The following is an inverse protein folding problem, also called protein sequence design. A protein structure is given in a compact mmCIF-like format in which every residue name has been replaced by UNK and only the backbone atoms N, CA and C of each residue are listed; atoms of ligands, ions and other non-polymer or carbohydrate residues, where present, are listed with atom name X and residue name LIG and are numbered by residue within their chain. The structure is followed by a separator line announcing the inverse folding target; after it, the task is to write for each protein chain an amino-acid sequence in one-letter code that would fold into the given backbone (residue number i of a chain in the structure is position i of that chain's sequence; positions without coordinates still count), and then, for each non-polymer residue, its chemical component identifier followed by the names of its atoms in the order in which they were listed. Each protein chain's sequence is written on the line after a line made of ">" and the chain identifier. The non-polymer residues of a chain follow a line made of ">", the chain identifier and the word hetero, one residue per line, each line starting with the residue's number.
data_IF_504619839839
#
_entry.id   IF_504619839839
#
_cell.length_a   1.000
_cell.length_b   1.000
_cell.length_c   1.000
_cell.angle_alpha   90.00
_cell.angle_beta   90.00
_cell.angle_gamma   90.00
#
_symmetry.space_group_name_H-M   'P 1'
#
loop_
_entity.id
_entity.type
_entity.pdbx_description
1 polymer ?
#
# COMPACT_ATOMS: atom_id res chain seq x y z
N UNK A 1 -10.82 -16.11 -1.67
CA UNK A 1 -10.32 -15.57 -2.86
C UNK A 1 -9.57 -14.59 -3.61
N UNK A 2 -9.73 -13.42 -2.36
CA UNK A 2 -8.44 -12.31 -2.93
C UNK A 2 -7.06 -12.66 -2.65
N UNK A 3 -6.87 -13.53 -2.00
CA UNK A 3 -5.16 -13.87 -2.06
C UNK A 3 -5.01 -15.16 -3.15
N UNK A 4 -6.13 -15.78 -3.52
CA UNK A 4 -5.79 -16.86 -4.70
C UNK A 4 -5.76 -16.12 -6.06
N UNK A 5 -6.31 -14.89 -6.37
CA UNK A 5 -6.30 -13.81 -7.30
C UNK A 5 -4.68 -13.35 -7.33
N UNK A 6 -3.85 -12.62 -6.30
CA UNK A 6 -2.98 -12.66 -6.23
C UNK A 6 -1.61 -13.33 -6.26
N UNK A 7 -2.02 -14.76 -5.72
CA UNK A 7 -1.01 -15.52 -5.97
C UNK A 7 -1.13 -16.26 -7.73
N UNK A 8 -2.22 -16.05 -7.92
CA UNK A 8 -2.53 -16.40 -9.51
C UNK A 8 -1.52 -15.40 -10.49
N UNK A 9 -2.00 -14.32 -10.25
CA UNK A 9 -1.47 -12.86 -10.69
C UNK A 9 0.78 -12.70 -11.00
N UNK A 10 0.66 -12.68 -9.45
CA UNK A 10 1.86 -12.96 -9.13
C UNK A 10 3.04 -13.65 -8.71
N UNK A 11 2.63 -14.74 -8.58
CA UNK A 11 3.56 -16.00 -7.74
C UNK A 11 4.47 -16.62 -8.92
N UNK A 12 3.78 -16.54 -9.79
CA UNK A 12 5.10 -16.44 -10.80
C UNK A 12 6.51 -15.57 -11.34
N UNK A 13 6.01 -14.39 -10.78
CA UNK A 13 7.23 -13.16 -11.17
C UNK A 13 8.03 -13.17 -9.75
N UNK A 14 7.00 -13.29 -8.50
CA UNK A 14 7.37 -12.84 -7.02
C UNK A 14 6.90 -13.75 -6.45
N UNK A 15 8.06 -13.73 -5.11
CA UNK A 15 8.38 -14.64 -4.11
C UNK A 15 7.97 -13.69 -2.67
N UNK A 16 6.74 -13.87 -2.84
CA UNK A 16 6.53 -12.74 -1.04
C UNK A 16 7.35 -13.18 -0.04
N UNK A 17 8.06 -12.82 1.00
CA UNK A 17 8.34 -13.14 2.03
C UNK A 17 8.23 -12.20 3.22
N UNK A 18 6.92 -12.66 4.10
CA UNK A 18 6.64 -12.04 4.90
C UNK A 18 6.64 -12.10 6.10
N UNK A 19 7.06 -11.04 6.98
CA UNK A 19 7.32 -11.19 8.98
C UNK A 19 6.63 -9.91 9.18
N UNK A 20 6.09 -9.75 10.40
CA UNK A 20 5.62 -9.58 11.48
C UNK A 20 3.93 -9.25 11.66
N UNK A 21 3.52 -10.12 10.60
CA UNK A 21 2.27 -9.99 10.13
C UNK A 21 0.95 -10.67 11.25
N UNK A 22 1.59 -11.29 12.29
CA UNK A 22 1.47 -11.03 13.61
C UNK A 22 0.98 -9.76 14.43
N UNK A 23 2.04 -8.73 14.19
CA UNK A 23 2.13 -7.26 14.48
C UNK A 23 0.31 -6.68 13.89
N UNK A 24 -0.47 -7.21 12.65
CA UNK A 24 -1.80 -6.74 12.29
C UNK A 24 -3.01 -6.95 13.14
N UNK A 25 -3.48 -6.20 14.02
CA UNK A 25 -4.59 -6.57 14.42
C UNK A 25 -5.60 -7.01 14.46
N UNK A 26 -6.36 -8.42 14.02
CA UNK A 26 -7.45 -9.12 13.60
C UNK A 26 -8.74 -8.42 13.65
N UNK A 27 -9.01 -7.40 14.74
CA UNK A 27 -10.66 -7.17 14.86
C UNK A 27 -10.68 -5.39 15.33
N UNK A 28 -9.35 -4.36 15.21
CA UNK A 28 -9.33 -3.05 15.50
C UNK A 28 -9.10 -2.07 14.30
N UNK A 29 -9.44 -1.07 14.44
CA UNK A 29 -9.03 -0.17 13.63
C UNK A 29 -7.58 -0.08 13.53
N UNK A 30 -7.27 0.13 12.16
CA UNK A 30 -5.63 0.11 12.01
C UNK A 30 -5.31 1.07 11.25
N UNK A 31 -4.79 2.14 11.13
CA UNK A 31 -3.53 3.03 10.01
C UNK A 31 -1.91 2.61 10.09
N UNK A 32 -2.28 1.65 8.37
CA UNK A 32 -1.09 1.40 7.68
C UNK A 32 -0.38 2.27 7.37
N UNK A 33 0.64 2.24 7.70
CA UNK A 33 1.74 3.16 7.00
C UNK A 33 3.05 2.64 6.34
N UNK A 34 3.44 2.69 5.09
CA UNK A 34 4.75 2.47 5.15
C UNK A 34 5.04 3.18 3.16
N UNK A 35 6.48 2.05 3.22
CA UNK A 35 7.08 2.67 1.82
C UNK A 35 6.68 2.95 0.90
N UNK A 36 6.84 3.65 -0.37
CA UNK A 36 6.35 3.79 -1.44
C UNK A 36 7.40 3.79 -2.60
N UNK A 37 7.82 2.19 -3.37
CA UNK A 37 8.74 2.01 -4.18
C UNK A 37 8.19 1.81 -5.43
N UNK A 38 6.91 0.95 -5.59
CA UNK A 38 6.26 0.64 -7.05
C UNK A 38 4.71 0.63 -6.97
N UNK A 39 4.46 0.91 -8.33
CA UNK A 39 2.97 1.05 -8.99
C UNK A 39 1.79 -0.03 -8.27
N UNK A 40 3.02 -1.50 -7.80
CA UNK A 40 1.81 -2.76 -7.44
C UNK A 40 2.07 -2.82 -5.91
N UNK A 41 2.97 -1.57 -5.16
CA UNK A 41 2.74 -1.69 -3.64
C UNK A 41 1.33 -2.32 -3.06
N UNK A 42 0.35 -1.83 -3.12
CA UNK A 42 -0.66 -1.77 -2.68
C UNK A 42 -0.91 -3.21 -2.65
N UNK A 43 -1.06 -3.94 -4.14
CA UNK A 43 -1.85 -5.34 -4.62
C UNK A 43 -0.60 -6.10 -3.81
N UNK A 44 0.73 -6.13 -3.51
CA UNK A 44 1.36 -7.11 -2.88
C UNK A 44 0.82 -7.21 -0.86
N UNK A 45 0.95 -5.93 -0.78
CA UNK A 45 0.38 -5.85 0.78
C UNK A 45 -0.83 -6.04 0.90
N UNK A 46 -1.84 -6.24 0.17
CA UNK A 46 -3.27 -6.59 -0.03
C UNK A 46 -3.14 -8.32 -0.11
N UNK A 47 -2.21 -8.90 -0.75
CA UNK A 47 -2.03 -10.09 -1.47
C UNK A 47 -1.28 -11.04 -0.07
N UNK A 48 -0.60 -9.94 0.56
CA UNK A 48 0.11 -10.29 1.74
C UNK A 48 -0.29 -10.62 2.91
N UNK A 49 -1.41 -10.14 3.23
CA UNK A 49 -2.29 -9.90 4.30
C UNK A 49 -3.67 -10.42 4.89
N UNK A 50 -4.35 -10.99 5.34
CA UNK A 50 -5.52 -11.37 5.52
C UNK A 50 -6.91 -10.45 6.04
N UNK A 51 -6.46 -9.18 6.20
CA UNK A 51 -7.73 -7.96 6.37
C UNK A 51 -7.65 -6.83 5.00
N UNK A 52 -8.77 -6.81 4.74
CA UNK A 52 -9.26 -6.28 3.48
C UNK A 52 -7.96 -4.44 3.56
N UNK A 53 -7.11 -4.14 3.01
CA UNK A 53 -6.38 -2.87 3.34
C UNK A 53 -7.08 -2.06 2.52
N UNK A 54 -7.82 -0.84 2.69
CA UNK A 54 -8.30 0.38 2.28
C UNK A 54 -7.12 1.61 1.87
N UNK A 55 -6.92 1.14 0.50
CA UNK A 55 -5.44 2.36 0.28
C UNK A 55 -5.96 3.39 -0.04
N UNK A 56 -5.51 4.55 0.30
CA UNK A 56 -5.41 6.06 -0.35
C UNK A 56 -4.88 6.12 -1.46
N UNK A 57 -5.44 6.63 -2.54
CA UNK A 57 -5.12 6.65 -3.95
C UNK A 57 -5.41 8.06 -4.80
N UNK A 58 -4.98 8.23 -5.29
CA UNK A 58 -4.89 9.68 -6.01
C UNK A 58 -6.26 9.47 -7.08
N UNK A 59 -7.02 10.77 -7.13
CA UNK A 59 -8.48 10.55 -8.22
C UNK A 59 -7.84 10.46 -8.98
N UNK A 60 -6.66 10.05 -9.80
CA UNK A 60 -6.30 10.00 -11.45
C UNK A 60 -5.65 8.67 -11.81
N UNK A 61 -4.99 7.70 -10.48
CA UNK A 61 -5.25 6.90 -10.50
C UNK A 61 -5.82 5.61 -9.88
N UNK A 62 -6.84 6.25 -9.38
CA UNK A 62 -8.01 5.56 -8.97
C UNK A 62 -8.76 5.20 -10.38
N UNK A 63 -9.00 6.49 -11.46
CA UNK A 63 -9.71 6.24 -12.23
C UNK A 63 -9.60 5.36 -13.15
N UNK A 64 -8.18 5.34 -13.71
CA UNK A 64 -7.30 4.40 -14.64
C UNK A 64 -8.27 2.90 -14.84
N UNK A 65 -8.51 2.71 -16.09
CA UNK A 65 -9.49 1.56 -16.50
C UNK A 65 -9.11 0.30 -16.11
N UNK A 66 -7.35 0.17 -15.75
CA UNK A 66 -6.64 -1.03 -15.67
C UNK A 66 -6.69 -1.21 -14.53
N UNK A 67 -7.24 -0.26 -13.60
CA UNK A 67 -7.15 -0.16 -11.56
C UNK A 67 -8.49 0.00 -11.00
N UNK A 68 -9.49 0.36 -11.82
CA UNK A 68 -10.50 0.75 -11.37
C UNK A 68 -11.18 -0.06 -10.74
N UNK A 69 -11.24 -1.42 -11.29
CA UNK A 69 -12.28 -2.45 -10.72
C UNK A 69 -11.96 -3.00 -9.57
N UNK A 70 -10.43 -2.75 -9.47
CA UNK A 70 -9.85 -3.63 -8.43
C UNK A 70 -10.35 -2.84 -7.17
N UNK A 71 -9.46 -1.25 -7.13
CA UNK A 71 -9.47 -0.27 -6.12
C UNK A 71 -11.34 -0.38 -5.71
N UNK A 72 -11.99 -0.02 -6.80
CA UNK A 72 -13.61 -0.16 -5.84
C UNK A 72 -13.71 -1.85 -5.18
N UNK A 73 -13.07 -2.69 -5.75
CA UNK A 73 -13.19 -4.33 -5.29
C UNK A 73 -12.61 -4.07 -3.65
N UNK A 74 -11.51 -3.43 -3.23
CA UNK A 74 -10.62 -3.42 -2.13
C UNK A 74 -11.49 -2.01 -1.41
N UNK A 75 -12.23 -1.22 -2.36
CA UNK A 75 -13.33 -0.19 -1.54
C UNK A 75 -11.51 0.77 -1.21
N UNK A 76 -11.10 1.22 -1.86
CA UNK A 76 -9.93 1.99 -1.83
C UNK A 76 -10.23 3.63 -1.87
N UNK A 77 -9.54 4.55 -1.26
CA UNK A 77 -9.94 6.11 -0.71
C UNK A 77 -9.50 6.74 -2.06
N UNK A 78 -10.24 7.59 -2.91
CA UNK A 78 -9.72 8.34 -3.94
C UNK A 78 -9.45 9.83 -2.96
N UNK A 79 -8.10 10.35 -3.37
CA UNK A 79 -8.05 11.69 -3.07
C UNK A 79 -7.61 12.32 -4.08
N UNK A 80 -7.65 14.02 -4.23
CA UNK A 80 -6.95 15.04 -4.66
C UNK A 80 -7.16 16.11 -3.67
N UNK A 81 -5.79 16.78 -3.92
CA UNK A 81 -5.85 18.25 -3.31
C UNK A 81 -7.09 18.84 -2.55
N UNK A 82 -7.96 19.24 -3.99
CA UNK A 82 -9.11 19.61 -3.90
C UNK A 82 -10.26 19.48 -3.04
N UNK A 83 -10.46 18.26 -2.72
CA UNK A 83 -11.12 17.13 -2.31
C UNK A 83 -10.74 16.20 -0.92
N UNK A 84 -9.23 17.16 -0.57
CA UNK A 84 -8.99 16.28 1.06
C UNK A 84 -9.54 16.47 2.23
N UNK A 85 -10.66 17.69 2.43
CA UNK A 85 -11.30 17.45 3.11
C UNK A 85 -12.08 16.21 3.38
N UNK A 86 -12.97 16.04 2.40
CA UNK A 86 -14.25 14.81 2.15
C UNK A 86 -13.39 13.47 2.40
N UNK A 87 -12.30 13.03 1.46
CA UNK A 87 -11.66 12.36 1.55
C UNK A 87 -11.12 11.90 3.22
N UNK A 88 -10.29 12.38 4.04
CA UNK A 88 -10.06 12.55 5.23
C UNK A 88 -11.27 11.81 6.30
N UNK A 89 -12.51 12.98 5.95
CA UNK A 89 -13.86 12.36 6.90
C UNK A 89 -13.95 10.92 6.32
N UNK A 90 -13.98 10.72 5.36
CA UNK A 90 -14.32 9.22 5.38
C UNK A 90 -13.03 8.14 5.10
N UNK A 91 -11.97 8.78 5.35
CA UNK A 91 -10.83 7.52 5.82
C UNK A 91 -11.56 7.51 7.58
N UNK A 92 -12.01 8.43 8.27
CA UNK A 92 -12.00 8.56 9.64
C UNK A 92 -13.27 8.04 9.62
N UNK A 93 -14.53 8.04 9.17
CA UNK A 93 -15.75 6.83 9.07
C UNK A 93 -15.39 5.70 8.64
N UNK A 94 -14.84 5.18 7.88
CA UNK A 94 -13.98 3.93 7.76
C UNK A 94 -13.18 3.45 9.04
N UNK A 95 -12.15 3.74 9.57
CA UNK A 95 -11.54 3.69 10.90
C UNK A 95 -12.45 3.64 11.71
N UNK A 96 -13.68 4.42 12.11
CA UNK A 96 -14.73 4.33 13.17
C UNK A 96 -15.28 3.04 13.20
N UNK A 97 -15.34 2.35 11.60
CA UNK A 97 -16.33 0.81 11.10
C UNK A 97 -15.06 -0.40 11.19
N UNK A 98 -14.09 -0.39 12.21
CA UNK A 98 -12.70 -1.25 12.23
C UNK A 98 -12.00 -1.18 10.99
N UNK A 99 -12.56 -0.60 9.96
CA UNK A 99 -11.05 -0.86 8.69
C UNK A 99 -10.22 -0.64 9.00
N UNK A 100 -9.18 -1.26 8.25
CA UNK A 100 -7.60 -1.11 7.68
C UNK A 100 -7.44 0.13 7.15
N UNK A 101 -6.62 1.13 6.77
CA UNK A 101 -6.86 2.17 6.26
C UNK A 101 -5.18 2.18 5.76
N UNK A 102 -4.46 2.04 4.75
CA UNK A 102 -3.36 1.89 4.36
C UNK A 102 -3.37 3.54 3.56
N UNK A 103 -1.90 4.05 4.14
CA UNK A 103 -1.36 5.48 3.71
C UNK A 103 0.18 5.40 2.99
N UNK A 104 0.99 5.77 2.18
CA UNK A 104 1.98 5.73 1.91
C UNK A 104 2.12 7.46 2.14
N UNK A 105 2.82 7.92 3.17
CA UNK A 105 2.91 8.88 3.80
C UNK A 105 4.22 9.93 3.10
N UNK A 106 4.98 9.10 2.18
CA UNK A 106 5.65 9.95 0.98
C UNK A 106 4.84 10.43 -0.19
N UNK A 107 3.58 9.91 0.07
CA UNK A 107 2.52 10.53 -1.32
C UNK A 107 2.92 10.62 -2.83
N UNK A 108 3.91 9.69 -2.94
CA UNK A 108 5.03 9.33 -4.25
C UNK A 108 5.54 8.15 -4.40
N UNK A 109 5.70 7.44 -5.24
CA UNK A 109 6.61 6.65 -5.77
C UNK A 109 7.92 6.78 -5.90
N UNK A 110 9.10 6.33 -4.64
CA UNK A 110 10.49 6.88 -4.77
C UNK A 110 10.77 6.34 -6.17
N UNK A 111 12.18 6.91 -6.61
CA UNK A 111 12.90 7.33 -7.58
C UNK A 111 14.44 6.85 -7.44
N UNK A 112 15.05 6.76 -6.02
CA UNK A 112 15.63 6.14 -5.68
C UNK A 112 15.97 4.91 -5.36
N UNK A 113 14.74 4.54 -4.46
CA UNK A 113 14.35 3.58 -3.76
C UNK A 113 14.94 3.20 -2.30
N UNK A 114 15.08 4.86 -1.71
CA UNK A 114 15.06 4.58 -0.39
C UNK A 114 13.97 5.85 -0.32
N UNK A 115 13.37 5.53 1.57
CA UNK A 115 12.58 6.86 2.08
C UNK A 115 12.76 8.23 1.56
N UNK A 116 11.45 8.75 0.83
CA UNK A 116 11.37 10.57 0.72
C UNK A 116 10.66 10.82 2.20
N UNK A 117 10.74 12.03 2.36
CA UNK A 117 10.04 13.17 3.34
C UNK A 117 9.00 12.51 3.36
N UNK A 118 8.36 12.19 4.82
CA UNK A 118 6.89 12.25 5.18
C UNK A 118 5.98 13.24 5.40
N UNK A 119 4.95 12.97 4.78
CA UNK A 119 3.89 13.54 4.53
C UNK A 119 2.90 13.86 5.95
N UNK A 120 2.93 15.17 6.70
CA UNK A 120 1.80 14.94 7.66
C UNK A 120 0.55 14.50 7.85
N UNK A 121 -0.54 14.19 6.84
CA UNK A 121 -1.41 13.93 6.66
C UNK A 121 -1.95 13.43 7.34
N UNK A 122 -1.42 12.16 8.03
CA UNK A 122 -1.64 11.00 8.80
C UNK A 122 -1.77 11.28 10.09
N UNK A 123 -1.01 12.03 10.72
CA UNK A 123 -1.47 13.31 11.97
C UNK A 123 -2.55 13.52 12.12
N UNK A 124 -2.88 13.84 11.03
CA UNK A 124 -4.10 14.59 11.01
C UNK A 124 -5.41 13.81 10.94
N UNK A 125 -5.41 12.54 10.03
CA UNK A 125 -6.31 11.54 10.35
C UNK A 125 -6.42 11.43 11.77
N UNK A 126 -5.28 10.42 12.58
CA UNK A 126 -5.45 10.13 14.21
C UNK A 126 -5.75 11.40 14.95
N UNK A 127 -5.60 12.49 14.56
CA UNK A 127 -6.06 13.48 15.69
C UNK A 127 -7.42 13.55 15.21
N UNK A 128 -8.37 13.14 14.35
CA UNK A 128 -9.59 13.14 14.06
C UNK A 128 -10.16 11.91 14.34
N UNK A 129 -9.41 11.14 14.46
CA UNK A 129 -9.96 9.30 14.70
C UNK A 129 -10.47 9.32 15.59
N UNK A 130 -10.88 8.34 16.56
CA UNK A 130 -10.37 7.62 17.98
C UNK A 130 -9.68 7.11 18.37
N UNK A 131 -9.25 6.97 19.57
CA UNK A 131 -8.18 6.67 20.43
C UNK A 131 -7.54 5.41 20.48
N UNK A 132 -8.30 4.34 19.94
CA UNK A 132 -8.25 2.69 20.04
C UNK A 132 -7.99 2.37 18.27
N UNK A 133 -7.48 3.49 17.21
CA UNK A 133 -6.44 3.41 16.50
C UNK A 133 -5.58 3.04 16.75
N UNK A 134 -4.74 1.54 15.73
CA UNK A 134 -3.82 1.48 15.91
C UNK A 134 -2.90 1.62 14.34
N UNK A 135 -1.77 2.43 14.71
CA UNK A 135 -0.44 2.45 13.80
C UNK A 135 0.04 1.34 13.52
N UNK A 136 0.18 1.01 12.78
CA UNK A 136 0.70 -0.38 12.11
C UNK A 136 2.21 0.09 11.23
N UNK A 137 3.55 0.22 11.33
CA UNK A 137 4.51 0.44 9.92
C UNK A 137 4.54 -0.97 9.23
N UNK A 138 4.96 -0.65 8.19
CA UNK A 138 4.91 -1.94 7.24
C UNK A 138 6.56 -1.14 6.45
N UNK A 139 7.36 -2.12 5.90
CA UNK A 139 8.55 -1.87 4.93
C UNK A 139 8.23 -2.92 3.55
N UNK A 140 8.30 -2.62 2.45
CA UNK A 140 8.97 -2.89 1.09
C UNK A 140 9.67 -2.94 1.00
N UNK A 141 10.45 -3.91 0.65
CA UNK A 141 11.83 -3.95 0.07
C UNK A 141 12.11 -4.96 -0.90
N UNK A 142 12.86 -4.29 -1.57
CA UNK A 142 13.22 -5.21 -3.59
C UNK A 142 12.45 -5.11 -4.65
N UNK A 143 11.47 -3.99 -3.99
CA UNK A 143 10.69 -3.83 -5.20
C UNK A 143 11.61 -2.86 -6.38
N UNK A 144 12.43 -1.89 -5.85
CA UNK A 144 13.43 -1.35 -6.90
C UNK A 144 14.18 -1.42 -7.89
N UNK A 145 14.19 -1.49 -9.12
CA UNK A 145 14.71 -1.75 -10.02
C UNK A 145 13.47 -2.95 -11.09
N UNK A 146 12.72 -3.00 -10.50
CA UNK A 146 11.57 -4.29 -11.18
C UNK A 146 11.22 -3.63 -12.55
N UNK A 147 10.27 -4.13 -12.69
CA UNK A 147 9.32 -3.36 -13.69
C UNK A 147 8.26 -1.99 -13.94
N UNK A 148 7.99 -2.11 -12.27
CA UNK A 148 7.03 -1.45 -12.01
C UNK A 148 7.46 -0.42 -10.69
N UNK A 149 8.61 -0.44 -10.75
CA UNK A 149 9.43 0.77 -9.99
C UNK A 149 9.83 1.87 -10.99
N UNK A 150 9.96 2.78 -10.16
CA UNK A 150 10.68 4.54 -10.93
C UNK A 150 11.95 4.08 -11.23
N UNK A 151 12.89 3.21 -10.68
CA UNK A 151 14.00 3.22 -10.99
C UNK A 151 14.82 3.32 -12.52
N UNK A 152 15.95 3.83 -12.85
CA UNK A 152 16.27 4.17 -14.23
C UNK A 152 16.13 2.41 -15.08
N UNK A 153 16.13 3.03 -16.48
CA UNK A 153 16.21 1.68 -17.72
C UNK A 153 17.58 0.69 -17.15
N UNK A 154 18.81 1.51 -17.29
CA UNK A 154 19.83 1.32 -16.73
C UNK A 154 19.81 -0.16 -15.80
N UNK A 155 19.31 0.59 -14.90
CA UNK A 155 19.35 -0.14 -13.13
C UNK A 155 18.36 -1.65 -13.92
N UNK A 156 17.56 -1.59 -14.10
CA UNK A 156 16.47 -2.40 -14.67
C UNK A 156 16.68 -3.60 -15.77
N UNK A 157 18.13 -3.44 -16.39
CA UNK A 157 18.45 -3.86 -17.70
C UNK A 157 19.48 -4.86 -16.97
N UNK A 158 20.37 -4.24 -16.05
CA UNK A 158 21.04 -5.08 -15.32
C UNK A 158 20.79 -5.63 -14.41
N UNK A 159 19.73 -6.11 -14.31
CA UNK A 159 18.68 -7.55 -13.09
C UNK A 159 18.83 -8.12 -13.99
N UNK A 160 19.73 -9.51 -13.67
CA UNK A 160 19.61 -11.01 -14.09
C UNK A 160 18.32 -11.34 -14.26
N UNK A 161 17.55 -11.94 -15.65
CA UNK A 161 16.60 -12.28 -15.80
C UNK A 161 16.73 -14.20 -14.54
N UNK A 162 15.85 -13.33 -13.22
CA UNK A 162 15.44 -14.04 -12.10
C UNK A 162 14.17 -14.42 -12.70
N UNK A 163 13.84 -15.79 -12.79
CA UNK A 163 12.27 -15.80 -12.90
C UNK A 163 11.38 -16.12 -12.06
N UNK A 164 12.05 -15.82 -10.45
CA UNK A 164 10.99 -15.40 -9.41
C UNK A 164 11.96 -14.72 -8.62
N UNK A 165 11.79 -13.61 -8.27
CA UNK A 165 12.06 -12.13 -7.18
C UNK A 165 11.49 -12.36 -5.85
N UNK A 166 12.23 -12.70 -4.95
CA UNK A 166 12.19 -12.37 -3.68
C UNK A 166 11.75 -10.34 -3.14
N UNK A 167 10.48 -11.01 -2.39
CA UNK A 167 10.29 -9.47 -2.23
C UNK A 167 9.49 -9.39 -0.75
N UNK A 168 10.57 -8.80 0.19
CA UNK A 168 10.46 -8.64 1.46
C UNK A 168 9.94 -7.91 2.12
N UNK A 169 8.41 -8.24 2.73
CA UNK A 169 7.49 -7.63 3.48
C UNK A 169 7.59 -7.76 5.14
N UNK A 170 8.21 -6.13 5.72
CA UNK A 170 7.55 -6.66 7.14
C UNK A 170 6.75 -5.39 7.65
N UNK A 171 5.65 -6.53 8.47
CA UNK A 171 4.61 -5.68 9.15
C UNK A 171 5.32 -5.38 10.77
N UNK A 172 5.14 -4.02 12.00
CA UNK A 172 5.11 -3.52 13.21
C UNK A 172 7.26 -3.53 12.94
#
# INVERSE_FOLDING_TARGET
>A
VRQIAGYLLFVWRYRLKLKGIENLPKSAPVLLLGNHISWIDFALIQWATPRTIRFVVHEDYYNMLIFKWVLIAVGAVPIRPSNSRNAMQNIVSLLNKNCVIGIFPEGEISTSGELSDLKRGFEKILSESRDDVVVVPFAINDMWGTFFSKAPKAIKRKQKFCFRRDIHINIG
#
